data_IF_891927645512
#
_entry.id   IF_891927645512
#
_cell.length_a   1.000
_cell.length_b   1.000
_cell.length_c   1.000
_cell.angle_alpha   90.00
_cell.angle_beta   90.00
_cell.angle_gamma   90.00
#
_symmetry.space_group_name_H-M   'P 1'
#
loop_
_entity.id
_entity.type
_entity.pdbx_description
1 polymer ?
#
# COMPACT_ATOMS: atom_id res chain seq x y z
N UNK A 1 21.51 -13.29 21.97
CA UNK A 1 20.13 -13.63 22.26
C UNK A 1 19.16 -12.79 20.78
N UNK A 2 17.97 -14.05 20.73
CA UNK A 2 17.31 -13.82 19.56
C UNK A 2 16.11 -13.44 19.87
N UNK A 3 15.59 -12.47 18.90
CA UNK A 3 13.85 -12.29 19.42
C UNK A 3 13.30 -12.08 18.04
N UNK A 4 11.67 -12.42 18.40
CA UNK A 4 10.52 -12.37 17.05
C UNK A 4 9.80 -11.29 17.02
N UNK A 5 10.08 -11.42 15.42
CA UNK A 5 9.14 -9.49 15.03
C UNK A 5 7.93 -10.22 14.25
N UNK A 6 7.05 -9.74 14.10
CA UNK A 6 5.84 -10.16 12.85
C UNK A 6 5.00 -9.10 12.36
N UNK A 7 5.19 -9.52 11.35
CA UNK A 7 3.88 -8.58 10.48
C UNK A 7 3.34 -9.02 9.96
N UNK A 8 1.53 -8.56 9.35
CA UNK A 8 0.37 -9.34 8.97
C UNK A 8 0.54 -8.35 7.40
N UNK A 9 -0.71 -9.02 6.79
CA UNK A 9 -1.47 -8.37 5.73
C UNK A 9 -2.60 -8.95 5.30
N UNK A 10 -3.19 -7.97 4.28
CA UNK A 10 -4.37 -8.85 3.72
C UNK A 10 -4.51 -8.51 2.11
N UNK A 11 -5.79 -9.41 2.07
CA UNK A 11 -6.01 -9.49 0.27
C UNK A 11 -6.26 -8.32 -0.14
N UNK A 12 -6.60 -8.29 -1.54
CA UNK A 12 -7.13 -7.30 -2.24
C UNK A 12 -8.70 -7.48 -1.81
N UNK A 13 -8.99 -8.64 -1.70
CA UNK A 13 -11.06 -9.23 -0.82
C UNK A 13 -11.06 -8.60 0.40
N UNK A 14 -10.09 -8.50 1.14
CA UNK A 14 -10.37 -7.85 2.72
C UNK A 14 -11.40 -6.57 2.60
N UNK A 15 -12.07 -6.41 3.69
CA UNK A 15 -13.38 -5.43 3.78
C UNK A 15 -12.79 -4.48 3.52
N UNK A 16 -11.59 -3.78 4.39
CA UNK A 16 -10.92 -2.60 4.21
C UNK A 16 -10.04 -2.59 3.00
N UNK A 17 -9.31 -3.14 2.39
CA UNK A 17 -8.72 -3.54 1.30
C UNK A 17 -9.81 -3.29 0.10
N UNK A 18 -11.33 -4.02 -0.34
CA UNK A 18 -12.07 -3.48 -0.69
C UNK A 18 -12.56 -1.55 -0.73
N UNK A 19 -12.35 -1.14 0.23
CA UNK A 19 -12.39 0.45 0.54
C UNK A 19 -11.47 0.99 -0.34
N UNK A 20 -9.96 0.88 0.28
CA UNK A 20 -9.38 1.36 -0.27
C UNK A 20 -8.83 1.61 -2.00
N UNK A 21 -9.18 0.08 -2.35
CA UNK A 21 -9.36 -0.02 -4.28
C UNK A 21 -10.57 0.88 -4.62
N UNK A 22 -11.60 0.56 -3.93
CA UNK A 22 -12.90 1.70 -4.65
C UNK A 22 -12.38 3.03 -4.15
N UNK A 23 -11.70 3.73 -3.83
CA UNK A 23 -12.13 4.98 -3.19
C UNK A 23 -10.78 5.40 -4.07
N UNK A 24 -9.81 4.52 -4.50
CA UNK A 24 -8.56 4.96 -5.33
C UNK A 24 -8.94 4.87 -6.83
N UNK A 25 -9.71 3.93 -7.07
CA UNK A 25 -10.29 3.72 -8.38
C UNK A 25 -11.15 5.35 -8.92
N UNK A 26 -11.98 5.52 -8.38
CA UNK A 26 -12.44 6.99 -8.14
C UNK A 26 -11.68 8.00 -8.47
N UNK A 27 -10.47 8.09 -7.17
CA UNK A 27 -9.30 9.12 -7.13
C UNK A 27 -8.80 9.03 -8.90
N UNK A 28 -8.56 7.94 -9.32
CA UNK A 28 -8.09 7.54 -10.79
C UNK A 28 -9.07 8.18 -11.91
N UNK A 29 -10.39 7.79 -11.78
CA UNK A 29 -10.90 7.83 -12.54
C UNK A 29 -10.95 9.43 -12.35
N UNK A 30 -11.18 10.28 -11.67
CA UNK A 30 -11.42 11.69 -11.87
C UNK A 30 -10.15 12.59 -11.99
N UNK A 31 -8.79 11.60 -12.00
CA UNK A 31 -7.52 12.48 -12.41
C UNK A 31 -7.21 11.81 -14.17
N UNK A 32 -7.57 10.86 -14.35
CA UNK A 32 -8.02 10.67 -15.55
C UNK A 32 -8.56 11.10 -16.66
N UNK A 33 -9.13 11.97 -16.43
CA UNK A 33 -10.15 13.45 -17.09
C UNK A 33 -9.99 14.84 -17.01
N UNK A 34 -9.30 15.00 -15.49
CA UNK A 34 -9.08 16.14 -14.72
C UNK A 34 -8.07 16.07 -13.93
N UNK A 35 -6.77 16.00 -14.59
CA UNK A 35 -5.72 16.25 -13.75
C UNK A 35 -5.43 17.39 -12.75
N UNK A 36 -6.31 18.13 -12.38
CA UNK A 36 -6.54 19.12 -11.42
C UNK A 36 -7.53 18.69 -10.66
N UNK A 37 -8.22 17.54 -10.56
CA UNK A 37 -9.19 16.84 -9.82
C UNK A 37 -8.81 17.27 -7.93
N UNK A 38 -9.02 17.73 -6.85
CA UNK A 38 -8.99 17.46 -5.58
C UNK A 38 -9.99 16.49 -5.06
N UNK A 39 -9.33 15.45 -4.88
CA UNK A 39 -10.34 14.07 -4.24
C UNK A 39 -10.06 13.96 -3.01
N UNK A 40 -10.79 14.12 -1.97
CA UNK A 40 -10.99 12.96 -0.89
C UNK A 40 -11.94 12.52 -0.65
N UNK A 41 -12.17 10.66 -1.04
CA UNK A 41 -13.10 9.91 -1.19
C UNK A 41 -12.72 8.44 -0.27
N UNK A 42 -13.92 8.41 0.99
CA UNK A 42 -13.73 7.38 1.73
C UNK A 42 -15.06 6.59 1.26
N UNK A 43 -14.49 5.25 1.67
CA UNK A 43 -15.67 4.17 1.29
C UNK A 43 -15.44 3.46 2.82
N UNK A 44 -17.02 3.13 2.73
CA UNK A 44 -17.84 1.42 3.90
C UNK A 44 -18.58 1.19 2.95
N UNK A 45 -18.12 -0.78 3.33
CA UNK A 45 -18.64 -1.52 2.64
C UNK A 45 -18.84 -2.45 3.75
N UNK A 46 -20.13 -3.34 3.44
CA UNK A 46 -20.66 -3.94 4.08
C UNK A 46 -21.45 -4.99 3.42
N UNK A 47 -22.31 -6.28 4.28
CA UNK A 47 -23.31 -6.83 3.38
C UNK A 47 -24.29 -6.25 2.63
N UNK A 48 -23.79 -6.27 1.29
CA UNK A 48 -25.08 -5.87 0.15
C UNK A 48 -24.70 -4.28 -0.15
N UNK A 49 -24.11 -3.80 0.30
CA UNK A 49 -23.92 -2.15 0.77
C UNK A 49 -22.73 -1.53 0.16
N UNK A 50 -22.30 -0.66 -0.33
CA UNK A 50 -21.01 0.22 -0.49
C UNK A 50 -21.64 1.67 -0.66
N UNK A 51 -21.27 2.63 0.88
CA UNK A 51 -21.75 4.11 0.79
C UNK A 51 -20.00 4.65 0.37
N UNK A 52 -20.40 5.86 -0.29
CA UNK A 52 -19.18 6.19 -0.93
C UNK A 52 -19.53 7.52 -0.39
N UNK A 53 -18.52 8.76 0.30
CA UNK A 53 -18.93 10.06 0.86
C UNK A 53 -17.26 10.80 0.68
N UNK A 54 -17.81 11.81 1.33
CA UNK A 54 -16.24 12.87 1.02
C UNK A 54 -16.77 14.11 0.21
N UNK A 55 -15.15 14.58 -0.76
CA UNK A 55 -15.29 15.80 -0.85
C UNK A 55 -15.00 15.83 -2.22
N UNK A 56 -14.93 16.18 -3.66
CA UNK A 56 -14.94 16.25 -4.65
C UNK A 56 -14.85 17.80 -5.82
N UNK A 57 -13.93 17.94 -5.91
CA UNK A 57 -13.62 19.27 -6.61
C UNK A 57 -12.74 18.67 -8.22
N UNK A 58 -13.96 19.24 -9.33
CA UNK A 58 -13.52 18.66 -10.65
C UNK A 58 -14.00 19.25 -11.69
N UNK A 59 -13.42 19.75 -12.84
CA UNK A 59 -14.29 19.93 -13.94
C UNK A 59 -14.36 18.88 -14.68
N UNK A 60 -14.44 17.45 -14.71
CA UNK A 60 -15.29 16.29 -15.15
C UNK A 60 -15.93 15.51 -14.21
N UNK A 61 -16.81 14.95 -14.99
CA UNK A 61 -18.33 14.27 -14.20
C UNK A 61 -17.93 12.72 -14.49
N UNK A 62 -17.92 11.59 -13.73
CA UNK A 62 -17.54 10.56 -13.78
C UNK A 62 -18.79 9.36 -13.24
N UNK A 63 -19.16 8.59 -13.21
CA UNK A 63 -20.40 7.05 -12.65
C UNK A 63 -19.55 6.71 -11.70
N UNK A 64 -19.08 7.33 -10.35
CA UNK A 64 -18.28 6.77 -9.28
C UNK A 64 -19.68 5.28 -8.78
N UNK A 65 -20.57 5.20 -9.31
CA UNK A 65 -20.97 4.00 -8.83
C UNK A 65 -20.99 2.72 -9.91
N UNK A 66 -20.53 3.05 -11.18
CA UNK A 66 -20.12 2.19 -12.35
C UNK A 66 -18.57 1.70 -11.49
N UNK A 67 -18.11 2.82 -11.20
CA UNK A 67 -16.29 2.35 -11.27
C UNK A 67 -16.60 1.20 -10.13
N UNK A 68 -17.20 1.78 -8.28
CA UNK A 68 -17.07 1.04 -7.76
C UNK A 68 -17.58 -0.40 -7.65
N UNK A 69 -18.90 -0.82 -8.33
CA UNK A 69 -18.94 -2.00 -9.32
C UNK A 69 -18.02 -2.40 -9.99
N UNK A 70 -17.16 -2.20 -10.98
CA UNK A 70 -16.00 -2.43 -11.21
C UNK A 70 -15.01 -3.07 -10.56
N UNK A 71 -14.27 -2.09 -9.74
CA UNK A 71 -13.63 -2.70 -8.86
C UNK A 71 -13.94 -4.02 -7.99
N UNK A 72 -14.95 -3.88 -7.40
CA UNK A 72 -15.72 -5.14 -6.97
C UNK A 72 -15.77 -6.56 -7.56
N UNK A 73 -16.12 -6.33 -9.15
CA UNK A 73 -15.71 -7.48 -10.13
C UNK A 73 -14.53 -7.33 -9.99
N UNK A 74 -13.86 -7.17 -10.28
CA UNK A 74 -12.16 -7.15 -10.96
C UNK A 74 -11.47 -8.18 -9.41
N UNK A 75 -11.93 -7.62 -8.54
CA UNK A 75 -11.35 -8.32 -7.10
C UNK A 75 -11.82 -10.01 -7.18
N UNK A 76 -13.31 -9.92 -7.83
CA UNK A 76 -13.63 -11.61 -7.94
C UNK A 76 -15.08 -11.54 -7.08
N UNK A 77 -15.51 -10.42 -6.02
CA UNK A 77 -17.20 -10.27 -5.85
C UNK A 77 -17.86 -10.28 -7.08
N UNK A 78 -17.79 -11.53 -7.83
CA UNK A 78 -18.93 -11.72 -8.61
C UNK A 78 -20.06 -12.96 -8.54
N UNK A 79 -20.30 -13.34 -7.41
CA UNK A 79 -21.43 -14.19 -6.92
C UNK A 79 -22.15 -13.57 -5.70
N UNK A 80 -23.38 -13.30 -5.93
CA UNK A 80 -24.45 -13.13 -5.35
C UNK A 80 -24.52 -13.88 -3.92
N UNK A 81 -24.29 -15.33 -3.98
CA UNK A 81 -24.03 -15.71 -2.85
C UNK A 81 -22.87 -15.61 -1.46
N UNK A 82 -21.93 -14.70 -2.07
CA UNK A 82 -21.31 -13.97 -1.17
C UNK A 82 -22.01 -12.96 -0.74
N UNK A 83 -23.10 -12.35 -0.61
CA UNK A 83 -24.06 -11.12 -0.11
C UNK A 83 -23.60 -10.15 0.29
N UNK A 84 -22.36 -10.00 -0.91
CA UNK A 84 -21.82 -8.49 -1.14
C UNK A 84 -21.18 -8.80 -2.96
N UNK A 85 -21.94 -8.43 -4.24
CA UNK A 85 -21.18 -8.61 -5.16
C UNK A 85 -21.35 -6.93 -6.41
N UNK A 86 -20.69 -6.86 -7.14
CA UNK A 86 -20.68 -6.08 -7.96
C UNK A 86 -21.33 -5.57 -9.11
N UNK A 87 -23.04 -7.09 -8.71
CA UNK A 87 -24.13 -6.68 -9.70
C UNK A 87 -25.29 -6.11 -8.49
N UNK A 88 -25.15 -6.97 -7.39
CA UNK A 88 -26.52 -6.89 -6.60
C UNK A 88 -26.12 -5.87 -5.74
N UNK A 89 -25.12 -5.12 -4.90
CA UNK A 89 -25.03 -4.46 -4.09
C UNK A 89 -25.49 -3.22 -4.33
N UNK A 90 -26.21 -2.43 -3.27
CA UNK A 90 -26.33 -1.30 -3.12
C UNK A 90 -25.11 -0.23 -3.34
N UNK A 91 -25.01 1.07 -4.03
CA UNK A 91 -23.96 1.59 -4.28
C UNK A 91 -24.65 3.01 -4.05
N UNK A 92 -24.30 4.02 -2.77
CA UNK A 92 -25.40 4.73 -2.30
C UNK A 92 -23.67 5.94 -2.51
N UNK A 93 -24.19 7.46 -2.51
CA UNK A 93 -22.76 8.00 -3.62
C UNK A 93 -23.79 9.66 -2.39
N UNK A 94 -22.45 9.90 -1.21
CA UNK A 94 -22.70 10.89 -0.78
C UNK A 94 -21.63 11.45 -0.66
N UNK A 95 -21.07 11.92 -1.33
CA UNK A 95 -19.79 13.05 -2.08
C UNK A 95 -20.52 14.01 -2.62
N UNK A 96 -19.97 15.14 -2.27
CA UNK A 96 -20.39 16.86 -2.28
C UNK A 96 -18.90 17.61 -2.57
N UNK A 97 -19.03 18.70 -3.02
CA UNK A 97 -18.27 19.72 -3.33
C UNK A 97 -17.30 20.14 -1.57
N UNK A 98 -16.11 20.35 -2.13
CA UNK A 98 -14.83 20.76 -0.99
C UNK A 98 -14.90 22.26 -0.97
N UNK A 99 -15.34 22.47 0.41
CA UNK A 99 -15.23 23.59 1.18
C UNK A 99 -14.23 24.78 0.48
N UNK A 100 -14.82 26.16 0.36
CA UNK A 100 -13.79 27.06 -0.16
C UNK A 100 -12.77 27.87 0.51
N UNK A 101 -13.12 27.53 1.79
CA UNK A 101 -12.43 27.69 3.06
C UNK A 101 -10.95 27.11 3.10
N UNK A 102 -10.92 25.65 2.84
CA UNK A 102 -10.17 24.35 2.99
C UNK A 102 -8.82 24.91 1.53
N UNK A 103 -10.10 25.47 0.33
CA UNK A 103 -9.10 25.91 -1.59
C UNK A 103 -8.22 26.73 -1.27
N UNK A 104 -8.85 27.67 -0.53
CA UNK A 104 -8.10 29.43 -0.56
C UNK A 104 -6.69 29.25 0.83
N UNK A 105 -6.57 27.93 1.69
CA UNK A 105 -5.21 27.76 2.33
C UNK A 105 -4.22 27.42 1.43
N UNK A 106 -4.46 26.37 0.00
CA UNK A 106 -3.86 25.38 -0.43
C UNK A 106 -2.91 26.13 -1.48
N UNK A 107 -4.34 26.64 -2.49
CA UNK A 107 -3.98 27.46 -3.79
C UNK A 107 -3.19 29.10 -3.41
N UNK A 108 -2.48 29.11 -4.58
CA UNK A 108 -1.66 30.11 -4.39
C UNK A 108 -1.48 30.36 -6.07
N UNK A 109 -1.52 31.95 -6.18
CA UNK A 109 -1.11 32.24 -7.93
C UNK A 109 0.06 31.20 -8.75
N UNK A 110 1.45 31.44 -7.36
CA UNK A 110 2.63 29.86 -7.65
C UNK A 110 2.05 29.09 -7.62
N UNK A 111 2.74 27.94 -8.37
CA UNK A 111 2.25 26.57 -8.09
C UNK A 111 3.18 26.29 -7.55
N UNK A 112 4.62 26.98 -7.68
CA UNK A 112 5.60 26.36 -6.31
C UNK A 112 5.76 26.57 -4.69
N UNK A 113 4.67 27.79 -4.46
CA UNK A 113 3.97 28.54 -2.82
C UNK A 113 3.27 27.45 -2.56
N UNK A 114 2.35 26.14 -3.62
CA UNK A 114 1.49 25.49 -2.64
C UNK A 114 1.47 25.43 -1.81
N UNK A 115 0.78 25.35 -0.66
CA UNK A 115 0.58 24.99 0.78
C UNK A 115 0.32 23.47 1.00
N UNK A 116 0.67 23.07 2.18
CA UNK A 116 0.34 21.64 2.55
C UNK A 116 -1.28 21.75 2.57
N UNK A 117 -1.89 20.83 2.13
CA UNK A 117 -3.51 20.68 2.48
C UNK A 117 -3.90 20.02 3.65
N UNK A 118 -2.82 19.74 4.96
CA UNK A 118 -3.08 19.43 6.37
C UNK A 118 -1.71 20.01 7.18
N UNK A 119 -2.09 19.89 7.99
CA UNK A 119 -1.22 19.61 9.36
C UNK A 119 -0.97 18.13 9.77
N UNK A 120 0.68 18.15 9.63
CA UNK A 120 0.47 16.49 9.74
C UNK A 120 2.17 15.97 9.96
N UNK A 121 2.63 14.89 10.80
CA UNK A 121 3.52 13.97 10.78
C UNK A 121 3.98 12.86 9.27
N UNK A 122 4.44 12.70 8.67
CA UNK A 122 4.70 11.50 7.78
C UNK A 122 6.31 11.30 8.17
N UNK A 123 5.99 9.72 7.66
CA UNK A 123 7.21 8.56 8.18
C UNK A 123 7.72 7.94 6.77
N UNK A 124 9.22 7.92 5.82
CA UNK A 124 9.54 6.98 5.44
C UNK A 124 10.76 6.21 6.55
N UNK A 125 10.39 4.85 5.40
CA UNK A 125 11.29 3.80 6.42
C UNK A 125 12.07 3.13 5.41
N UNK A 126 12.87 2.42 5.20
CA UNK A 126 13.77 1.53 4.54
C UNK A 126 14.97 0.59 5.49
N UNK A 127 14.65 -0.90 4.90
CA UNK A 127 15.82 -1.31 5.60
C UNK A 127 16.74 -2.30 4.60
N UNK A 128 17.75 -3.49 4.60
CA UNK A 128 18.88 -3.76 3.95
C UNK A 128 18.41 -5.18 4.19
N UNK A 129 16.93 -5.85 4.84
CA UNK A 129 16.66 -7.08 4.52
C UNK A 129 16.50 -7.52 3.37
N UNK A 130 15.23 -6.90 2.49
CA UNK A 130 14.91 -7.77 1.16
C UNK A 130 15.74 -6.41 -0.04
N UNK A 131 15.99 -6.88 -1.26
CA UNK A 131 16.16 -6.41 -2.24
C UNK A 131 15.39 -5.03 -2.53
N UNK A 132 13.82 -4.95 -2.18
CA UNK A 132 13.07 -3.95 -2.27
C UNK A 132 13.04 -2.82 -0.83
N UNK A 133 14.35 -3.08 -0.38
CA UNK A 133 14.77 -2.49 0.96
C UNK A 133 13.37 -2.15 2.00
N UNK A 134 12.77 -3.10 2.08
CA UNK A 134 11.52 -3.19 3.23
C UNK A 134 11.51 -4.12 4.23
N UNK A 135 10.87 -4.61 4.86
CA UNK A 135 10.74 -5.39 6.47
C UNK A 135 10.44 -6.65 5.72
N UNK A 136 11.37 -7.87 5.73
CA UNK A 136 11.35 -9.09 5.85
C UNK A 136 10.25 -9.43 6.09
N UNK A 137 9.56 -9.79 7.04
CA UNK A 137 8.55 -10.63 7.51
C UNK A 137 7.21 -9.71 6.46
N UNK A 138 6.85 -8.39 6.66
CA UNK A 138 5.93 -7.98 5.61
C UNK A 138 5.69 -7.87 4.15
N UNK A 139 7.27 -8.13 3.70
CA UNK A 139 7.43 -7.95 1.91
C UNK A 139 6.93 -9.83 1.83
N UNK A 140 7.06 -10.91 2.91
CA UNK A 140 6.81 -12.38 3.04
C UNK A 140 5.16 -12.92 3.17
N UNK A 141 4.51 -11.17 3.78
CA UNK A 141 2.88 -11.35 3.92
C UNK A 141 2.43 -11.01 2.73
N UNK A 142 2.83 -10.02 2.26
CA UNK A 142 2.20 -9.50 1.03
C UNK A 142 2.42 -10.42 0.08
N UNK A 143 3.58 -11.04 0.00
CA UNK A 143 3.63 -12.05 -1.35
C UNK A 143 2.80 -13.45 -1.09
N UNK A 144 2.67 -13.73 0.11
CA UNK A 144 1.57 -15.06 0.10
C UNK A 144 0.34 -14.45 -0.46
N UNK A 145 -0.36 -13.66 -0.12
CA UNK A 145 -1.49 -13.01 -0.53
C UNK A 145 -1.65 -12.53 -1.63
N UNK A 146 -0.69 -11.85 -2.07
CA UNK A 146 -0.51 -11.58 -3.93
C UNK A 146 -0.59 -13.03 -4.58
N UNK A 147 0.43 -13.85 -4.44
CA UNK A 147 0.32 -15.17 -5.19
C UNK A 147 -1.03 -15.61 -4.33
N UNK A 148 -1.25 -15.96 -3.58
CA UNK A 148 -2.18 -16.80 -3.31
C UNK A 148 -3.57 -16.22 -4.31
N UNK A 149 -4.28 -15.53 -4.41
CA UNK A 149 -4.88 -14.31 -5.26
C UNK A 149 -4.45 -14.45 -6.67
N UNK A 150 -3.16 -14.70 -7.39
CA UNK A 150 -2.82 -15.33 -8.48
C UNK A 150 -3.66 -16.82 -9.03
N UNK A 151 -3.62 -17.73 -7.60
CA UNK A 151 -3.59 -18.66 -7.81
C UNK A 151 -5.20 -18.92 -7.85
N UNK A 152 -6.33 -18.21 -7.26
CA UNK A 152 -7.28 -17.93 -7.18
C UNK A 152 -8.02 -17.45 -8.56
N UNK A 153 -7.66 -16.25 -9.51
CA UNK A 153 -7.83 -15.74 -10.66
C UNK A 153 -7.98 -16.07 -11.78
N UNK A 154 -6.24 -17.06 -11.16
CA UNK A 154 -5.94 -18.79 -12.64
C UNK A 154 -7.02 -19.89 -11.96
N UNK A 155 -7.67 -19.86 -11.18
CA UNK A 155 -8.17 -20.91 -10.94
C UNK A 155 -7.19 -22.51 -10.81
N UNK A 156 -6.08 -22.23 -10.48
CA UNK A 156 -5.28 -23.11 -9.77
C UNK A 156 -5.72 -24.19 -9.20
N UNK A 157 -5.86 -22.73 -7.82
CA UNK A 157 -6.87 -23.59 -6.56
C UNK A 157 -9.00 -22.75 -7.09
N UNK A 158 -9.33 -23.09 -7.48
CA UNK A 158 -10.49 -23.33 -7.64
C UNK A 158 -11.69 -22.64 -6.76
N UNK A 159 -11.31 -23.27 -5.43
CA UNK A 159 -12.00 -23.25 -4.38
C UNK A 159 -11.73 -21.98 -3.05
N UNK A 160 -10.80 -21.02 -3.84
CA UNK A 160 -10.29 -19.94 -2.97
C UNK A 160 -11.39 -18.96 -3.51
N UNK A 161 -12.03 -17.80 -2.31
CA UNK A 161 -12.37 -16.79 -2.54
C UNK A 161 -12.14 -15.43 -2.59
N UNK A 162 -12.35 -14.57 -2.38
CA UNK A 162 -11.28 -13.21 -2.19
C UNK A 162 -10.62 -12.27 -1.05
N UNK A 163 -11.64 -12.91 0.09
CA UNK A 163 -10.89 -12.41 1.42
C UNK A 163 -9.88 -13.48 1.70
N UNK A 164 -9.00 -12.93 2.46
CA UNK A 164 -7.36 -13.51 3.09
C UNK A 164 -6.79 -12.47 3.90
N UNK A 165 -6.45 -13.28 4.91
CA UNK A 165 -5.31 -12.64 5.97
C UNK A 165 -3.38 -13.72 5.99
N UNK A 166 -2.53 -13.10 5.93
CA UNK A 166 -1.59 -13.70 6.17
C UNK A 166 -0.60 -12.95 7.22
N UNK A 167 0.21 -13.96 8.63
CA UNK A 167 0.67 -12.94 9.49
C UNK A 167 2.57 -13.85 9.46
N UNK A 168 3.09 -13.19 9.37
CA UNK A 168 5.11 -13.56 9.30
C UNK A 168 5.61 -13.55 10.23
N UNK A 169 6.16 -14.33 11.11
CA UNK A 169 7.18 -14.29 12.56
C UNK A 169 7.99 -14.61 11.98
N UNK A 170 9.25 -14.16 12.10
CA UNK A 170 11.00 -14.11 11.40
C UNK A 170 11.82 -13.82 13.01
N UNK A 171 12.69 -14.33 13.37
CA UNK A 171 13.53 -14.56 13.95
C UNK A 171 14.90 -14.29 13.86
N UNK A 172 15.14 -12.83 15.04
CA UNK A 172 16.42 -12.12 14.47
C UNK A 172 17.65 -12.56 15.51
N UNK A 173 18.66 -12.21 15.43
CA UNK A 173 19.89 -11.82 16.12
C UNK A 173 19.97 -10.71 16.76
N UNK A 174 20.74 -10.76 17.80
CA UNK A 174 20.86 -9.28 18.50
C UNK A 174 21.08 -7.96 17.45
N UNK A 175 21.93 -8.41 16.39
CA UNK A 175 21.98 -7.09 15.56
C UNK A 175 21.31 -7.15 14.52
N UNK A 176 19.78 -7.19 14.50
CA UNK A 176 18.45 -7.46 13.38
C UNK A 176 18.82 -8.17 11.69
N UNK A 177 19.78 -9.00 12.34
CA UNK A 177 19.89 -10.28 11.02
C UNK A 177 18.11 -11.37 11.04
N UNK A 178 17.99 -11.62 9.96
CA UNK A 178 16.87 -12.81 10.53
C UNK A 178 17.64 -13.54 10.19
N UNK A 179 17.24 -14.77 10.93
CA UNK A 179 17.74 -16.10 11.28
C UNK A 179 16.99 -17.35 10.59
N UNK A 180 15.68 -17.59 10.32
CA UNK A 180 14.85 -18.40 10.24
C UNK A 180 13.19 -17.90 10.01
N UNK A 181 12.28 -17.94 9.41
CA UNK A 181 10.88 -17.49 9.58
C UNK A 181 10.23 -18.81 10.49
N UNK A 182 10.05 -18.29 11.28
CA UNK A 182 9.45 -18.86 12.73
C UNK A 182 7.57 -19.73 12.34
N UNK A 183 7.08 -18.73 12.32
CA UNK A 183 5.51 -18.91 11.89
C UNK A 183 5.19 -18.09 10.95
N UNK A 184 4.04 -19.12 9.89
CA UNK A 184 3.41 -18.56 9.38
C UNK A 184 1.67 -18.50 9.46
N UNK A 185 0.82 -17.54 9.39
CA UNK A 185 -0.45 -17.99 9.45
C UNK A 185 -0.79 -17.62 8.27
N UNK A 186 -2.18 -17.96 7.31
CA UNK A 186 -2.67 -17.71 6.32
C UNK A 186 -4.35 -18.26 6.91
N UNK A 187 -5.35 -17.48 7.23
CA UNK A 187 -6.69 -17.61 6.71
C UNK A 187 -7.03 -16.79 5.63
N UNK A 188 -7.74 -18.15 4.62
CA UNK A 188 -8.63 -17.61 3.56
C UNK A 188 -9.47 -18.30 3.53
N UNK A 189 -10.43 -17.30 2.77
CA UNK A 189 -11.89 -17.75 2.70
C UNK A 189 -12.24 -18.63 1.78
N UNK A 190 -12.88 -19.69 1.32
CA UNK A 190 -12.99 -21.03 0.42
C UNK A 190 -14.59 -21.01 0.21
N UNK A 191 -15.17 -21.93 -0.82
CA UNK A 191 -16.11 -22.68 -0.80
C UNK A 191 -16.63 -23.41 -0.17
N UNK A 192 -17.85 -24.35 -0.01
CA UNK A 192 -18.06 -25.26 0.64
C UNK A 192 -17.57 -26.44 -0.39
N UNK A 193 -16.69 -27.20 -0.74
CA UNK A 193 -16.00 -28.18 -1.41
C UNK A 193 -16.32 -29.19 -1.16
N UNK A 194 -16.73 -29.98 -0.24
CA UNK A 194 -16.38 -31.06 0.90
C UNK A 194 -17.71 -31.04 1.56
N UNK A 195 -18.61 -32.24 2.32
CA UNK A 195 -19.15 -31.78 3.40
C UNK A 195 -18.85 -32.72 4.34
N UNK A 196 -17.41 -33.01 4.41
CA UNK A 196 -16.49 -33.28 5.66
C UNK A 196 -15.95 -32.30 5.59
N UNK A 197 -16.04 -30.99 6.72
CA UNK A 197 -15.09 -30.16 6.91
C UNK A 197 -13.57 -30.28 7.07
N UNK A 198 -12.99 -31.40 8.11
CA UNK A 198 -12.03 -31.77 8.31
C UNK A 198 -11.10 -32.03 6.89
N UNK A 199 -12.20 -32.97 6.08
CA UNK A 199 -11.15 -33.27 4.88
C UNK A 199 -10.66 -32.21 3.62
N UNK A 200 -12.12 -30.93 4.00
CA UNK A 200 -11.82 -29.68 3.05
C UNK A 200 -10.64 -28.88 3.96
N UNK A 201 -10.63 -28.98 5.18
CA UNK A 201 -9.47 -27.93 5.75
C UNK A 201 -7.74 -29.01 5.59
N UNK A 202 -7.74 -30.23 5.70
CA UNK A 202 -6.81 -30.77 5.23
C UNK A 202 -6.41 -30.51 3.73
N UNK A 203 -7.20 -30.43 3.15
CA UNK A 203 -6.84 -30.02 1.44
C UNK A 203 -6.38 -28.75 1.06
N UNK A 204 -6.96 -28.06 1.74
CA UNK A 204 -6.29 -26.10 1.71
C UNK A 204 -5.44 -26.16 2.29
N UNK A 205 -5.03 -26.79 3.81
CA UNK A 205 -3.63 -27.00 4.42
C UNK A 205 -2.92 -27.56 3.46
N UNK A 206 -3.12 -28.57 2.56
CA UNK A 206 -2.60 -29.40 2.09
C UNK A 206 -1.57 -28.51 0.64
N UNK A 207 -2.73 -27.55 -0.25
CA UNK A 207 -2.45 -27.05 -1.51
C UNK A 207 -1.76 -26.25 -1.03
N UNK A 208 -2.05 -25.42 0.13
CA UNK A 208 -1.12 -23.64 0.56
C UNK A 208 0.33 -24.53 0.74
N UNK A 209 0.77 -25.45 1.71
CA UNK A 209 1.82 -25.77 1.61
C UNK A 209 2.32 -26.26 0.55
N UNK A 210 2.14 -26.86 -0.46
CA UNK A 210 2.47 -27.71 -1.51
C UNK A 210 2.56 -26.59 -2.69
N UNK A 211 1.89 -26.25 -2.96
CA UNK A 211 1.67 -24.63 -4.08
C UNK A 211 2.06 -23.48 -3.45
N UNK A 212 1.57 -23.01 -2.56
CA UNK A 212 1.74 -21.58 -2.46
C UNK A 212 2.85 -21.40 -1.65
N UNK A 213 2.99 -21.79 -0.72
CA UNK A 213 4.91 -21.64 0.01
C UNK A 213 5.99 -21.80 -0.75
N UNK A 214 6.17 -23.00 -2.17
CA UNK A 214 7.18 -23.06 -2.88
C UNK A 214 7.33 -21.92 -3.82
N UNK A 215 6.04 -20.90 -4.23
CA UNK A 215 6.16 -20.09 -5.67
C UNK A 215 6.72 -19.24 -4.51
N UNK A 216 6.33 -18.47 -3.18
CA UNK A 216 7.04 -17.59 -2.46
C UNK A 216 8.48 -17.54 -2.50
N UNK A 217 8.66 -19.24 -1.75
CA UNK A 217 10.43 -19.04 -1.74
C UNK A 217 10.59 -19.00 -2.93
N UNK A 218 10.33 -18.88 -3.70
CA UNK A 218 11.87 -19.29 -5.39
C UNK A 218 10.85 -17.96 -5.75
N UNK A 219 10.71 -16.94 -5.61
CA UNK A 219 10.69 -15.70 -5.74
C UNK A 219 11.70 -15.16 -4.98
N UNK A 220 12.47 -15.14 -4.22
CA UNK A 220 13.30 -14.82 -3.69
C UNK A 220 14.98 -14.95 -3.61
N UNK A 221 15.41 -14.40 -3.23
CA UNK A 221 17.26 -14.67 -3.36
C UNK A 221 17.94 -16.07 -2.76
N UNK A 222 18.52 -16.50 -3.40
CA UNK A 222 18.91 -17.80 -2.19
C UNK A 222 19.39 -17.57 -1.03
N UNK A 223 19.60 -16.28 -0.35
CA UNK A 223 19.94 -15.92 0.97
C UNK A 223 18.40 -15.81 1.93
N UNK A 224 17.58 -15.30 1.29
CA UNK A 224 16.17 -15.60 1.84
C UNK A 224 15.31 -16.97 1.81
N UNK A 225 15.72 -17.57 0.89
CA UNK A 225 15.26 -18.99 0.41
C UNK A 225 15.71 -20.04 1.75
N UNK A 226 17.03 -19.56 1.87
CA UNK A 226 17.68 -20.89 3.27
C UNK A 226 16.22 -20.37 4.58
N UNK A 227 15.73 -19.06 4.61
CA UNK A 227 14.86 -18.64 5.97
C UNK A 227 13.86 -19.43 5.91
N UNK A 228 13.26 -20.84 4.90
CA UNK A 228 12.43 -21.20 4.50
C UNK A 228 12.56 -22.46 4.58
N UNK A 229 13.15 -22.91 6.32
CA UNK A 229 13.42 -24.00 6.65
C UNK A 229 12.51 -24.92 7.16
N UNK A 230 12.40 -26.22 7.44
CA UNK A 230 11.60 -27.28 7.24
C UNK A 230 10.81 -27.22 8.68
N UNK A 231 11.25 -26.44 10.29
CA UNK A 231 10.81 -26.12 11.66
C UNK A 231 9.80 -24.94 11.54
N UNK A 232 9.42 -24.78 10.18
CA UNK A 232 8.16 -23.34 10.36
C UNK A 232 6.70 -23.53 10.75
N UNK A 233 6.22 -23.27 11.59
CA UNK A 233 4.94 -23.52 12.16
C UNK A 233 4.28 -23.23 11.34
N UNK A 234 3.12 -23.75 10.57
CA UNK A 234 2.33 -23.53 9.96
C UNK A 234 0.74 -23.11 10.09
N UNK A 235 0.38 -22.10 9.66
CA UNK A 235 -1.27 -22.27 10.62
C UNK A 235 -2.12 -21.86 9.93
N UNK A 236 -2.87 -22.90 9.14
CA UNK A 236 -3.98 -22.57 8.01
C UNK A 236 -5.13 -22.55 8.63
N UNK A 237 -6.22 -21.58 8.31
CA UNK A 237 -7.57 -22.00 8.66
C UNK A 237 -7.77 -22.29 10.15
N UNK A 238 -6.63 -21.56 11.20
CA UNK A 238 -6.74 -22.35 12.45
C UNK A 238 -8.21 -22.57 13.12
N UNK A 239 -8.82 -21.37 12.73
CA UNK A 239 -10.30 -21.21 13.29
C UNK A 239 -11.24 -22.69 13.19
N UNK A 240 -11.29 -23.31 11.97
CA UNK A 240 -11.55 -23.91 11.28
C UNK A 240 -12.08 -23.20 9.73
N UNK A 241 -13.13 -23.95 9.13
CA UNK A 241 -13.32 -23.25 7.66
C UNK A 241 -14.18 -21.94 7.60
N UNK A 242 -13.65 -21.39 6.84
CA UNK A 242 -13.97 -19.47 6.56
C UNK A 242 -14.41 -19.49 5.44
N UNK A 243 -16.11 -19.97 5.11
CA UNK A 243 -17.35 -19.32 4.08
C UNK A 243 -17.37 -18.37 4.06
N UNK A 244 -17.84 -17.78 5.58
CA UNK A 244 -18.51 -16.34 5.50
C UNK A 244 -16.77 -15.27 5.63
N UNK A 245 -16.45 -14.71 4.55
CA UNK A 245 -16.09 -13.58 4.89
C UNK A 245 -16.20 -12.28 3.54
N UNK A 246 -15.42 -11.73 3.80
CA UNK A 246 -15.69 -10.27 3.07
C UNK A 246 -16.23 -8.89 3.50
N UNK A 247 -16.85 -8.62 2.72
CA UNK A 247 -17.96 -7.10 3.53
C UNK A 247 -19.25 -7.52 4.20
N UNK A 248 -19.39 -9.26 4.17
CA UNK A 248 -20.52 -10.09 4.31
C UNK A 248 -20.31 -10.35 5.56
N UNK A 249 -19.12 -10.70 6.19
CA UNK A 249 -18.10 -11.17 7.29
C UNK A 249 -17.43 -10.15 8.44
N UNK A 250 -17.31 -9.13 7.41
CA UNK A 250 -16.98 -7.79 8.22
C UNK A 250 -16.96 -6.42 7.66
N UNK A 251 -17.40 -4.91 7.98
CA UNK A 251 -17.47 -4.02 7.53
C UNK A 251 -16.19 -3.50 7.58
N UNK A 252 -15.80 -3.01 6.00
CA UNK A 252 -14.59 -2.38 5.74
C UNK A 252 -14.99 -0.66 5.26
N UNK A 253 -13.54 -0.13 5.92
CA UNK A 253 -13.20 1.36 5.90
C UNK A 253 -11.90 1.50 4.98
N UNK A 254 -11.76 2.88 4.24
CA UNK A 254 -10.92 3.51 3.73
C UNK A 254 -9.81 3.45 5.12
N UNK A 255 -8.92 3.83 4.70
CA UNK A 255 -7.48 3.81 5.82
C UNK A 255 -7.64 2.70 7.11
N UNK A 256 -8.14 1.84 7.71
CA UNK A 256 -8.05 1.22 8.36
C UNK A 256 -6.81 0.06 8.30
N UNK A 257 -5.88 0.27 6.91
CA UNK A 257 -4.84 -0.77 6.63
C UNK A 257 -3.68 0.24 6.95
N UNK A 258 -3.58 1.08 7.18
CA UNK A 258 -2.53 1.77 7.37
C UNK A 258 -0.41 0.93 7.51
N UNK A 259 -0.76 0.51 8.77
CA UNK A 259 0.11 -0.51 8.79
C UNK A 259 0.48 -1.58 7.64
N UNK A 260 -0.20 -2.09 7.36
CA UNK A 260 -0.24 -2.84 6.33
C UNK A 260 0.46 -1.90 4.82
N UNK A 261 -0.21 -1.14 4.67
CA UNK A 261 0.08 -0.47 3.68
C UNK A 261 1.73 0.39 3.64
N UNK A 262 2.19 0.42 4.96
CA UNK A 262 3.59 0.87 5.13
C UNK A 262 4.47 -0.02 5.51
N UNK A 263 4.96 -0.57 6.66
CA UNK A 263 6.08 -0.92 7.11
C UNK A 263 6.06 -2.30 8.03
N UNK A 264 4.43 -2.84 8.31
CA UNK A 264 4.04 -3.73 9.22
C UNK A 264 4.24 -3.96 10.38
N UNK A 265 4.97 -1.89 11.14
CA UNK A 265 4.93 -1.86 12.31
C UNK A 265 6.35 -2.28 12.79
N UNK A 266 7.29 -2.20 11.73
CA UNK A 266 8.73 -2.20 12.04
C UNK A 266 9.44 -0.15 11.63
N UNK A 267 8.18 0.23 11.07
CA UNK A 267 8.91 1.73 10.73
C UNK A 267 7.69 2.58 10.89
N UNK A 268 7.79 3.71 12.12
CA UNK A 268 6.81 5.07 12.40
C UNK A 268 5.45 4.97 11.35
N UNK A 269 4.62 5.60 11.92
CA UNK A 269 3.80 5.91 11.24
C UNK A 269 2.95 6.83 11.51
N UNK A 270 2.42 8.31 10.88
CA UNK A 270 2.04 9.24 11.16
C UNK A 270 0.45 9.31 11.11
N UNK A 271 0.03 8.28 11.44
CA UNK A 271 -1.68 7.93 11.21
C UNK A 271 -2.14 8.44 10.21
N UNK A 272 -1.93 9.12 9.26
CA UNK A 272 -2.98 9.69 7.92
C UNK A 272 -2.91 8.65 7.54
N UNK A 273 -4.21 8.28 6.64
CA UNK A 273 -4.56 7.11 5.34
C UNK A 273 -4.06 7.62 4.17
N UNK A 274 -4.15 7.08 3.04
CA UNK A 274 -3.60 7.67 1.88
C UNK A 274 -4.58 7.33 0.99
N UNK A 275 -5.26 6.19 0.73
CA UNK A 275 -6.50 5.43 -0.40
C UNK A 275 -7.22 7.03 -0.34
N UNK A 276 -7.66 7.01 -1.40
CA UNK A 276 -9.05 7.79 -1.27
C UNK A 276 -8.69 9.48 -1.81
N UNK A 277 -7.02 9.82 -1.15
CA UNK A 277 -6.40 11.40 -1.23
C UNK A 277 -5.69 11.56 -2.56
N UNK A 278 -6.55 12.29 -3.33
CA UNK A 278 -5.51 13.17 -4.21
C UNK A 278 -3.93 13.46 -3.89
N UNK A 279 -3.18 14.19 -4.51
CA UNK A 279 -1.43 14.40 -4.25
C UNK A 279 -1.66 15.54 -3.45
N UNK A 280 -2.05 16.56 -3.26
CA UNK A 280 -2.49 17.99 -2.93
C UNK A 280 -2.19 17.42 -0.96
N UNK A 281 -2.80 16.11 -0.76
CA UNK A 281 -3.21 16.04 0.85
C UNK A 281 -1.17 15.31 1.27
N UNK A 282 -0.93 16.26 2.02
CA UNK A 282 0.62 14.88 2.43
C UNK A 282 0.62 14.33 2.99
N UNK A 283 -0.52 13.48 3.88
CA UNK A 283 -0.09 12.38 4.22
C UNK A 283 0.24 11.37 3.10
N UNK A 284 -0.47 11.47 1.96
CA UNK A 284 -0.08 10.44 1.05
C UNK A 284 1.17 11.10 0.36
N UNK A 285 1.14 12.14 -0.33
CA UNK A 285 2.31 12.33 -1.12
C UNK A 285 3.94 12.32 -0.08
N UNK A 286 3.40 13.12 0.62
CA UNK A 286 5.09 13.12 1.52
C UNK A 286 5.33 11.80 1.64
N UNK A 287 4.31 11.49 2.03
CA UNK A 287 5.06 9.92 3.02
C UNK A 287 5.62 9.15 1.70
N UNK A 288 5.07 9.34 0.20
CA UNK A 288 6.02 8.63 -0.58
C UNK A 288 7.35 9.28 -0.96
N UNK A 289 7.48 10.67 -0.89
CA UNK A 289 8.59 11.57 -0.61
C UNK A 289 9.65 10.94 0.43
N UNK A 290 9.16 10.84 1.37
CA UNK A 290 9.77 10.06 2.84
C UNK A 290 10.40 9.05 2.49
N UNK A 291 9.52 7.73 2.00
CA UNK A 291 9.79 6.81 1.87
C UNK A 291 10.77 6.74 0.33
N UNK A 292 10.94 7.79 -0.64
CA UNK A 292 12.08 7.73 -1.50
C UNK A 292 13.31 7.72 -0.97
N UNK A 293 12.98 8.74 0.06
CA UNK A 293 14.38 9.21 0.74
C UNK A 293 15.59 8.10 1.07
N UNK A 294 14.11 7.44 2.47
CA UNK A 294 14.90 6.51 2.87
C UNK A 294 15.30 5.28 2.10
N UNK A 295 14.71 4.85 1.12
CA UNK A 295 15.20 3.84 0.19
C UNK A 295 16.98 4.31 -0.50
N UNK A 296 16.78 5.45 -1.08
CA UNK A 296 17.76 5.99 -1.32
C UNK A 296 19.03 5.92 -0.47
N UNK A 297 18.91 6.57 0.52
CA UNK A 297 19.64 6.38 1.52
C UNK A 297 20.62 5.15 1.90
N UNK A 298 19.60 4.08 2.28
CA UNK A 298 20.04 2.63 2.88
C UNK A 298 20.38 1.86 1.28
N UNK A 299 19.95 1.96 0.17
CA UNK A 299 21.17 1.87 -0.89
C UNK A 299 21.99 2.41 -1.56
N UNK A 300 22.53 3.70 -1.25
CA UNK A 300 23.64 4.23 -0.75
C UNK A 300 24.85 4.04 0.22
N UNK A 301 24.17 3.06 0.60
CA UNK A 301 25.30 2.59 1.88
C UNK A 301 25.72 3.48 2.92
N UNK A 302 24.32 4.03 3.34
CA UNK A 302 24.62 5.08 4.51
C UNK A 302 23.57 4.88 5.84
N UNK A 303 23.07 3.85 6.06
CA UNK A 303 22.81 2.64 6.68
C UNK A 303 22.01 1.37 6.41
N UNK A 304 22.25 0.48 7.29
CA UNK A 304 21.30 -0.59 7.21
C UNK A 304 19.81 -0.56 7.23
N UNK A 305 19.15 0.36 7.83
CA UNK A 305 17.90 1.14 8.40
C UNK A 305 18.32 2.21 8.86
N UNK A 306 16.98 3.11 7.68
CA UNK A 306 16.62 4.27 7.83
C UNK A 306 15.13 4.77 8.51
N UNK A 307 15.13 6.02 9.29
CA UNK A 307 13.82 6.40 9.32
C UNK A 307 13.94 7.68 8.89
N UNK A 308 12.86 7.88 8.36
CA UNK A 308 12.67 9.50 7.86
C UNK A 308 11.44 10.02 8.40
N UNK A 309 11.65 11.42 9.38
CA UNK A 309 10.04 12.25 10.02
C UNK A 309 9.90 13.56 9.00
N UNK A 310 9.04 13.85 8.01
CA UNK A 310 8.86 14.95 7.78
C UNK A 310 7.58 15.36 8.48
N UNK A 311 8.15 16.56 9.04
CA UNK A 311 6.60 17.23 9.26
C UNK A 311 6.21 18.68 7.96
N UNK A 312 4.57 19.23 8.23
CA UNK A 312 3.52 20.38 7.77
C UNK A 312 3.11 20.85 8.75
N UNK A 313 3.40 22.04 8.51
CA UNK A 313 1.69 23.03 8.54
C UNK A 313 0.47 23.16 7.66
N UNK A 314 -0.22 23.33 8.45
CA UNK A 314 -1.11 23.63 6.97
C UNK A 314 -1.00 25.01 6.26
N UNK A 315 -1.32 25.19 5.01
CA UNK A 315 -0.95 26.11 4.12
C UNK A 315 0.38 26.84 3.73
N UNK A 316 1.13 25.93 4.77
CA UNK A 316 2.87 26.28 4.75
C UNK A 316 3.28 25.29 3.51
N UNK A 317 4.44 25.79 2.42
CA UNK A 317 5.13 24.97 1.38
C UNK A 317 6.03 24.33 2.55
N UNK A 318 6.86 25.27 2.96
CA UNK A 318 8.51 24.28 3.59
C UNK A 318 7.76 23.51 4.48
N UNK A 319 8.34 22.29 4.73
CA UNK A 319 8.40 20.89 5.55
C UNK A 319 8.87 21.99 7.14
N UNK A 320 7.80 22.06 8.28
CA UNK A 320 8.15 22.66 9.38
C UNK A 320 9.44 21.97 10.18
N UNK A 321 9.87 20.46 9.71
CA UNK A 321 10.93 19.83 10.20
C UNK A 321 11.27 18.04 9.20
N UNK A 322 12.18 18.22 9.09
CA UNK A 322 13.15 16.72 8.67
C UNK A 322 13.87 16.20 9.72
N UNK A 323 13.59 15.15 10.04
CA UNK A 323 14.42 14.37 10.35
C UNK A 323 14.91 13.02 9.94
N UNK A 324 16.12 12.98 9.99
CA UNK A 324 17.07 11.54 9.41
C UNK A 324 17.76 10.71 10.87
N UNK A 325 16.91 9.67 11.12
CA UNK A 325 17.49 8.63 12.20
C UNK A 325 18.01 7.20 11.20
N UNK A 326 19.08 7.16 11.62
CA UNK A 326 19.94 5.92 11.10
C UNK A 326 19.86 4.45 12.08
N UNK A 327 19.04 4.78 12.91
CA UNK A 327 18.20 3.80 13.89
C UNK A 327 19.90 3.05 15.21
N UNK A 328 20.87 4.09 14.81
CA UNK A 328 22.06 3.44 15.23
C UNK A 328 22.70 2.61 14.80
N UNK A 329 22.40 2.48 13.29
CA UNK A 329 23.02 1.59 12.20
C UNK A 329 24.18 2.59 11.36
N UNK A 330 24.58 3.66 11.34
CA UNK A 330 24.81 4.35 10.15
C UNK A 330 26.63 3.92 10.11
N UNK A 331 27.00 3.98 8.62
CA UNK A 331 28.39 3.44 8.43
C UNK A 331 28.82 4.94 8.01
N UNK A 332 28.72 5.94 8.35
CA UNK A 332 29.30 7.66 8.03
C UNK A 332 29.80 8.13 9.30
N UNK A 333 30.85 8.84 9.67
CA UNK A 333 31.17 9.51 10.98
C UNK A 333 30.30 10.85 10.78
N UNK A 334 29.42 11.04 10.45
CA UNK A 334 28.52 12.37 10.47
C UNK A 334 27.47 12.27 11.49
N UNK A 335 26.83 12.93 12.07
CA UNK A 335 25.68 12.84 12.66
C UNK A 335 24.20 12.74 12.09
N UNK A 336 23.45 12.14 12.38
CA UNK A 336 21.81 12.42 11.89
C UNK A 336 21.36 13.45 11.98
N UNK A 337 21.34 14.30 12.44
CA UNK A 337 21.59 15.94 11.94
C UNK A 337 21.84 16.44 11.18
N UNK A 338 23.59 16.52 10.78
CA UNK A 338 24.18 17.00 9.98
C UNK A 338 23.58 15.72 8.40
N UNK A 339 23.29 14.56 8.73
CA UNK A 339 22.64 13.88 7.62
C UNK A 339 21.12 14.64 6.82
N UNK A 340 20.10 14.95 8.01
CA UNK A 340 19.06 15.81 7.89
C UNK A 340 19.47 17.29 7.00
N UNK A 341 20.42 17.69 7.36
CA UNK A 341 20.78 18.72 6.65
C UNK A 341 21.00 18.78 5.21
N UNK A 342 21.60 17.49 4.82
CA UNK A 342 22.29 17.07 3.51
C UNK A 342 20.82 16.61 2.75
N UNK A 343 20.27 15.88 3.26
CA UNK A 343 18.99 15.35 2.76
C UNK A 343 18.11 16.57 2.66
N UNK A 344 18.09 17.48 3.43
CA UNK A 344 17.03 18.75 3.09
C UNK A 344 17.79 19.66 1.79
N UNK A 345 18.84 19.84 1.80
CA UNK A 345 19.30 20.53 0.16
C UNK A 345 19.38 19.53 -1.08
N UNK A 346 19.05 18.30 -1.01
CA UNK A 346 19.26 17.11 -2.12
C UNK A 346 17.45 17.09 -2.24
N UNK A 347 16.91 17.77 -1.34
CA UNK A 347 15.26 16.89 -1.69
C UNK A 347 14.57 18.11 -1.48
N UNK A 348 14.00 18.25 -2.52
CA UNK A 348 12.69 19.69 -2.35
C UNK A 348 11.59 18.78 -1.72
N UNK A 349 11.33 18.84 -1.20
CA UNK A 349 9.57 18.70 0.09
C UNK A 349 8.79 19.48 -0.23
N UNK A 350 8.65 20.30 -1.24
CA UNK A 350 7.33 21.51 -1.23
C UNK A 350 6.18 20.54 -1.72
N UNK A 351 5.13 20.32 -1.35
CA UNK A 351 4.19 19.82 -1.87
C UNK A 351 4.26 20.05 -3.94
N UNK A 352 4.10 21.16 -3.95
CA UNK A 352 4.59 21.28 -5.69
C UNK A 352 5.43 20.01 -6.23
N UNK A 353 6.70 20.33 -5.56
CA UNK A 353 7.43 19.61 -5.73
C UNK A 353 8.04 17.92 -6.04
N UNK A 354 7.35 17.44 -5.18
CA UNK A 354 7.09 16.39 -4.61
C UNK A 354 6.21 15.74 -5.47
N UNK A 355 4.74 16.47 -5.74
CA UNK A 355 3.80 16.11 -7.00
C UNK A 355 4.26 15.84 -8.19
N UNK A 356 4.95 16.93 -8.89
CA UNK A 356 5.75 17.22 -10.06
C UNK A 356 6.92 16.05 -10.29
N UNK A 357 7.59 15.70 -9.06
CA UNK A 357 8.80 14.67 -9.28
C UNK A 357 7.90 13.46 -9.88
N UNK A 358 6.79 12.62 -8.78
CA UNK A 358 6.50 11.30 -9.06
C UNK A 358 5.72 11.42 -9.88
N UNK A 359 5.00 12.65 -10.82
CA UNK A 359 3.83 12.73 -11.40
C UNK A 359 2.53 12.46 -11.02
N UNK A 360 2.60 12.67 -9.74
CA UNK A 360 1.83 12.37 -8.58
C UNK A 360 -0.22 13.09 -8.85
N UNK A 361 0.18 13.10 -10.22
CA UNK A 361 -1.57 13.60 -10.94
C UNK A 361 -1.66 13.13 -12.01
N UNK A 362 -1.21 12.03 -12.43
CA UNK A 362 -1.09 10.69 -13.19
C UNK A 362 -1.96 9.38 -12.10
N UNK A 363 -2.97 9.24 -13.18
CA UNK A 363 -4.13 8.16 -12.17
C UNK A 363 -3.07 6.70 -12.11
N UNK A 364 -2.44 6.51 -11.07
CA UNK A 364 -1.52 5.86 -10.24
C UNK A 364 -2.10 4.64 -9.20
N UNK A 365 -3.03 5.14 -8.54
CA UNK A 365 -3.48 5.08 -7.70
C UNK A 365 -4.18 3.15 -6.89
N UNK A 366 -4.92 2.96 -7.66
CA UNK A 366 -5.30 1.83 -7.51
C UNK A 366 -4.25 0.83 -7.60
N UNK A 367 -3.65 0.43 -7.78
CA UNK A 367 -2.81 -0.48 -8.05
C UNK A 367 -2.01 -0.43 -6.71
N UNK A 368 -1.59 0.64 -5.85
CA UNK A 368 -1.21 0.77 -4.57
C UNK A 368 -2.33 0.36 -3.09
N UNK A 369 -3.12 0.40 -3.81
CA UNK A 369 -4.82 0.12 -2.95
C UNK A 369 -3.88 -1.48 -1.86
N UNK A 370 -4.05 -1.87 -2.68
CA UNK A 370 -3.59 -3.83 -1.91
C UNK A 370 -1.69 -4.29 -2.25
N UNK A 371 -1.96 -5.08 -1.10
CA UNK A 371 -0.44 -5.70 -1.04
C UNK A 371 0.64 -4.50 -0.34
N UNK A 372 0.56 -3.59 -0.50
CA UNK A 372 1.66 -2.43 0.46
C UNK A 372 1.69 -1.24 -0.95
N UNK A 373 1.57 0.00 -0.28
CA UNK A 373 2.42 1.26 -1.20
C UNK A 373 3.74 1.32 -1.33
N UNK A 374 4.73 0.51 -0.41
CA UNK A 374 5.63 0.02 -0.32
C UNK A 374 6.86 -0.93 -0.60
N UNK A 375 7.74 -1.06 -1.44
CA UNK A 375 8.71 -2.06 -1.59
C UNK A 375 8.28 -2.47 -3.18
N UNK A 376 7.74 -2.15 -3.93
CA UNK A 376 7.14 -2.38 -5.12
C UNK A 376 8.16 -2.22 -6.26
N UNK A 377 7.81 -2.49 -7.24
CA UNK A 377 8.52 -2.35 -8.68
C UNK A 377 8.07 -1.06 -9.36
N UNK A 378 8.96 0.39 -9.47
CA UNK A 378 8.54 1.10 -10.39
C UNK A 378 8.60 0.51 -12.06
N UNK A 379 7.09 0.50 -12.43
CA UNK A 379 7.06 0.10 -13.98
C UNK A 379 6.05 1.39 -14.99
N UNK A 380 6.21 1.06 -15.91
CA UNK A 380 5.38 1.91 -17.06
C UNK A 380 4.01 0.61 -17.21
N UNK A 381 3.16 1.14 -17.26
CA UNK A 381 2.08 1.05 -17.30
C UNK A 381 0.86 1.83 -18.52
N UNK A 382 -0.12 0.82 -19.44
CA UNK A 382 -0.99 2.01 -20.25
C UNK A 382 -2.24 1.61 -19.60
N UNK A 383 -2.95 2.41 -18.59
CA UNK A 383 -4.34 2.38 -18.38
C UNK A 383 -5.54 2.64 -19.21
N UNK A 384 -6.48 2.40 -19.85
CA UNK A 384 -7.48 2.75 -20.42
C UNK A 384 -8.54 3.03 -19.33
N UNK A 385 -9.15 4.23 -19.64
CA UNK A 385 -10.69 4.67 -18.81
C UNK A 385 -11.99 5.21 -19.48
N UNK A 386 -12.47 4.30 -19.22
CA UNK A 386 -14.21 5.07 -20.12
C UNK A 386 -15.57 5.93 -19.25
N UNK A 387 -15.29 6.59 -19.71
CA UNK A 387 -16.42 7.74 -19.04
C UNK A 387 -17.71 8.08 -19.88
N UNK A 388 -18.99 7.90 -19.87
CA UNK A 388 -20.35 7.79 -20.37
C UNK A 388 -20.26 9.27 -21.33
N UNK A 389 -19.56 10.43 -20.24
CA UNK A 389 -19.35 11.56 -20.65
C UNK A 389 -18.25 11.89 -21.63
N UNK A 390 -17.05 11.59 -21.38
CA UNK A 390 -15.97 11.66 -21.83
C UNK A 390 -15.35 11.11 -22.79
N UNK A 391 -15.92 9.86 -23.22
CA UNK A 391 -15.29 8.87 -24.00
C UNK A 391 -13.94 7.78 -23.49
N UNK A 392 -13.50 7.58 -24.28
CA UNK A 392 -12.01 6.32 -23.70
C UNK A 392 -10.91 7.18 -23.74
N UNK A 393 -10.01 7.07 -22.44
CA UNK A 393 -9.17 7.54 -22.55
C UNK A 393 -7.81 6.67 -22.04
N UNK A 394 -7.03 6.20 -23.36
CA UNK A 394 -5.84 5.54 -23.10
C UNK A 394 -4.13 6.55 -22.49
N UNK A 395 -3.82 6.37 -21.30
CA UNK A 395 -2.83 6.99 -20.30
C UNK A 395 -1.14 5.77 -20.15
N UNK A 396 -0.53 6.20 -20.45
CA UNK A 396 0.37 5.87 -20.21
C UNK A 396 0.99 6.07 -18.85
N UNK A 397 1.22 5.57 -17.64
CA UNK A 397 1.49 5.86 -16.42
C UNK A 397 2.90 5.41 -15.60
N UNK A 398 3.87 5.76 -14.99
CA UNK A 398 4.56 5.14 -13.81
C UNK A 398 4.09 4.90 -12.55
N UNK A 399 3.95 3.98 -12.27
CA UNK A 399 3.54 2.84 -11.19
C UNK A 399 5.09 2.77 -10.30
N UNK A 400 4.22 3.45 -9.14
CA UNK A 400 5.52 3.58 -7.92
C UNK A 400 6.39 4.20 -7.81
N UNK A 401 6.22 5.15 -9.02
CA UNK A 401 7.65 6.59 -8.67
C UNK A 401 8.78 6.60 -7.71
N UNK A 402 8.12 6.25 -6.45
CA UNK A 402 8.90 6.58 -5.20
C UNK A 402 9.71 5.58 -4.76
N UNK A 403 9.55 4.46 -5.64
CA UNK A 403 10.72 3.46 -5.33
C UNK A 403 12.08 3.27 -6.21
N UNK A 404 12.34 4.02 -7.30
CA UNK A 404 13.43 4.50 -8.01
C UNK A 404 14.35 5.15 -7.45
N UNK A 405 15.75 4.62 -7.66
CA UNK A 405 16.95 4.70 -6.67
C UNK A 405 17.52 5.72 -8.14
N UNK A 406 16.86 6.98 -8.20
CA UNK A 406 17.52 8.27 -8.48
C UNK A 406 18.65 8.62 -8.27
N UNK A 407 18.76 9.16 -7.19
CA UNK A 407 19.44 9.81 -6.36
C UNK A 407 20.91 9.09 -5.37
N UNK A 408 21.14 7.57 -5.63
CA UNK A 408 22.09 6.88 -4.99
C UNK A 408 23.51 7.59 -5.10
N UNK A 409 23.48 7.49 -6.58
CA UNK A 409 25.12 8.35 -7.01
C UNK A 409 24.99 9.61 -6.49
N UNK A 410 24.20 10.50 -6.31
CA UNK A 410 24.64 12.11 -6.03
C UNK A 410 24.60 11.64 -4.70
N UNK A 411 24.15 10.80 -3.61
CA UNK A 411 23.99 10.95 -2.42
C UNK A 411 25.57 10.26 -2.16
N UNK A 412 25.98 9.36 -2.84
CA UNK A 412 27.42 9.03 -2.40
C UNK A 412 28.69 9.29 -2.94
N UNK A 413 28.56 10.59 -3.69
CA UNK A 413 28.98 11.73 -3.90
C UNK A 413 29.52 12.58 -3.16
N UNK A 414 27.92 12.92 -2.46
CA UNK A 414 27.75 13.98 -1.67
C UNK A 414 28.48 13.83 -0.15
N UNK A 415 28.42 12.46 0.16
CA UNK A 415 28.32 11.98 1.47
C UNK A 415 30.05 11.10 1.41
N UNK A 416 30.89 11.28 0.33
CA UNK A 416 32.62 10.80 0.62
C UNK A 416 33.20 11.87 0.64
N UNK A 417 32.47 12.91 0.40
CA UNK A 417 33.67 14.51 0.69
C UNK A 417 33.38 14.92 2.13
#
# INVERSE_FOLDING_TARGET
MSYLFTSESVSEGHPDKVSDQISDGILDNFLAFDPNSKVACETLVTTGQVILSGEVTSSTYIDVQDIARNVIKDIGYNNDQYKFSGESCAVMSLIHEQSEDILRGVERNIKEEQGAGDQGIMFGYACNETDDAIPLTLDIANRLLLELSNLRKSKIISYLRPDSKSQVTVEYDKNDNPLRIDTIVISTQHDEFDQDDQKMLDKIRKDLIDILIPIVKNSYSSKIQKLFNNDIKYHINPTGKFVIGGPHGDTGLTGRKIIIDTYGGRGAHGGGAFSGKDPSKVDRSAAYAARHISKNLVKAGVSDEILIQVGYAIGIAEPVSLNVNTCGKSKLSISDSKLSDIVNEIFDLKPHSIESRFKLRDPIYLETASYGHMGRKSEKKTKSFNSKYSGVKKIEVELFPWEKLEYVEQLIKTLKK
#
